data_IF_126345013387
#
_entry.id   IF_126345013387
#
_cell.length_a   1.000
_cell.length_b   1.000
_cell.length_c   1.000
_cell.angle_alpha   90.00
_cell.angle_beta   90.00
_cell.angle_gamma   90.00
#
_symmetry.space_group_name_H-M   'P 1'
#
loop_
_entity.id
_entity.type
_entity.pdbx_description
1 polymer ?
#
# COMPACT_ATOMS: atom_id res chain seq x y z
N UNK A 1 -13.32 8.94 6.46
CA UNK A 1 -12.51 10.22 6.45
C UNK A 1 -13.06 11.29 5.52
N UNK A 2 -13.04 12.46 6.14
CA UNK A 2 -14.06 13.36 5.01
C UNK A 2 -12.70 13.58 3.78
N UNK A 3 -11.48 13.35 3.96
CA UNK A 3 -10.03 13.47 2.56
C UNK A 3 -11.06 12.76 1.35
N UNK A 4 -11.46 11.57 1.68
CA UNK A 4 -11.84 11.00 0.58
C UNK A 4 -12.69 11.31 0.20
N UNK A 5 -13.70 11.23 0.71
CA UNK A 5 -14.85 11.35 0.50
C UNK A 5 -14.84 12.83 -0.57
N UNK A 6 -14.50 13.79 0.09
CA UNK A 6 -14.33 15.18 -0.80
C UNK A 6 -13.67 14.94 -2.22
N UNK A 7 -12.42 14.44 -2.31
CA UNK A 7 -11.62 13.95 -2.93
C UNK A 7 -12.25 13.11 -4.18
N UNK A 8 -13.47 12.20 -3.76
CA UNK A 8 -14.36 11.16 -4.78
C UNK A 8 -15.40 12.03 -5.66
N UNK A 9 -15.49 13.50 -5.20
CA UNK A 9 -16.76 14.34 -5.48
C UNK A 9 -15.88 15.16 -6.70
N UNK A 10 -14.46 14.82 -7.28
CA UNK A 10 -13.37 15.88 -8.00
C UNK A 10 -14.06 15.40 -9.53
N UNK A 11 -13.63 16.40 -10.53
CA UNK A 11 -14.11 16.36 -11.92
C UNK A 11 -13.37 15.70 -12.81
N UNK A 12 -11.91 15.77 -12.16
CA UNK A 12 -10.53 15.55 -12.52
C UNK A 12 -9.90 14.24 -12.47
N UNK A 13 -10.99 13.51 -11.71
CA UNK A 13 -10.99 12.24 -11.58
C UNK A 13 -10.89 11.76 -12.72
N UNK A 14 -9.30 10.78 -12.87
CA UNK A 14 -8.70 9.56 -13.78
C UNK A 14 -10.34 8.82 -13.90
N UNK A 15 -10.75 7.97 -15.05
CA UNK A 15 -12.01 7.61 -15.59
C UNK A 15 -11.90 6.39 -16.37
N UNK A 16 -11.65 5.06 -16.24
CA UNK A 16 -11.99 4.16 -17.45
C UNK A 16 -12.99 3.57 -17.34
N UNK A 17 -13.79 3.85 -18.33
CA UNK A 17 -15.11 3.01 -18.59
C UNK A 17 -16.22 3.78 -17.40
N UNK A 18 -15.81 4.78 -17.61
CA UNK A 18 -16.59 5.74 -16.55
C UNK A 18 -16.73 5.19 -14.94
N UNK A 19 -15.62 4.46 -14.76
CA UNK A 19 -15.13 3.86 -13.36
C UNK A 19 -13.89 4.82 -13.11
N UNK A 20 -13.83 5.06 -11.69
CA UNK A 20 -12.67 5.56 -10.47
C UNK A 20 -11.39 4.45 -10.57
N UNK A 21 -10.08 5.44 -11.52
CA UNK A 21 -8.77 4.46 -11.61
C UNK A 21 -8.50 4.46 -9.45
N UNK A 22 -7.99 3.54 -9.07
CA UNK A 22 -7.47 3.43 -8.39
C UNK A 22 -5.40 2.40 -8.82
N UNK A 23 -4.93 3.54 -8.11
CA UNK A 23 -3.36 2.53 -7.75
C UNK A 23 -2.93 2.25 -6.30
N UNK A 24 -2.54 1.20 -6.06
CA UNK A 24 -1.87 0.63 -4.64
C UNK A 24 -0.86 0.51 -5.31
N UNK A 25 0.24 0.47 -4.20
CA UNK A 25 1.67 0.12 -4.28
C UNK A 25 2.04 -0.46 -3.01
N UNK A 26 2.96 -1.21 -2.19
CA UNK A 26 3.64 -1.51 -0.85
C UNK A 26 5.32 -2.00 -1.22
N UNK A 27 5.41 -1.71 -0.21
CA UNK A 27 6.61 -2.07 0.44
C UNK A 27 7.34 -2.58 1.24
N UNK A 28 8.48 -2.85 1.57
CA UNK A 28 9.11 -4.05 2.45
C UNK A 28 10.21 -2.95 2.62
N UNK A 29 10.17 -2.03 3.65
CA UNK A 29 11.01 -1.57 4.15
C UNK A 29 11.85 -1.83 5.27
N UNK A 30 13.55 -2.50 4.98
CA UNK A 30 14.01 -2.57 6.57
C UNK A 30 14.13 -1.53 7.49
N UNK A 31 14.35 -2.24 8.46
CA UNK A 31 14.73 -1.45 9.78
C UNK A 31 15.80 -2.19 10.56
N UNK A 32 17.02 -1.11 10.82
CA UNK A 32 17.97 -1.58 11.58
C UNK A 32 17.73 -2.14 13.59
N UNK A 33 16.66 -0.99 13.65
CA UNK A 33 16.37 -0.83 14.93
C UNK A 33 16.02 -1.86 16.04
N UNK A 34 16.25 -2.84 16.84
CA UNK A 34 16.00 -4.10 17.10
C UNK A 34 14.29 -4.19 17.98
N UNK A 35 14.34 -2.77 18.53
CA UNK A 35 13.54 -2.52 19.27
C UNK A 35 12.16 -1.74 18.86
N UNK A 36 12.23 -1.10 17.49
CA UNK A 36 11.61 -0.21 16.82
C UNK A 36 10.02 -0.68 17.09
N UNK A 37 9.03 -0.02 17.44
CA UNK A 37 8.18 -0.64 17.42
C UNK A 37 7.26 -1.26 15.73
N UNK A 38 6.14 -2.13 15.92
CA UNK A 38 5.53 -2.87 14.79
C UNK A 38 6.64 -3.45 13.41
N UNK A 39 7.61 -3.41 14.30
CA UNK A 39 9.01 -4.12 13.12
C UNK A 39 8.55 -5.50 13.17
N UNK A 40 8.64 -6.24 12.19
CA UNK A 40 8.45 -7.57 11.60
C UNK A 40 9.24 -8.37 11.30
N UNK A 41 9.58 -9.66 11.20
CA UNK A 41 10.20 -10.53 10.12
C UNK A 41 9.41 -10.65 8.87
N UNK A 42 9.78 -10.18 7.41
CA UNK A 42 9.25 -10.14 6.47
C UNK A 42 9.73 -10.82 5.71
N UNK A 43 9.39 -12.04 4.97
CA UNK A 43 9.64 -12.55 3.61
C UNK A 43 9.49 -11.66 2.48
N UNK A 44 10.60 -12.43 1.74
CA UNK A 44 11.01 -10.73 0.41
C UNK A 44 10.75 -11.92 -0.52
N UNK A 45 9.87 -12.19 -1.86
CA UNK A 45 9.57 -12.63 -2.52
C UNK A 45 10.57 -12.44 -3.47
N UNK A 46 11.30 -11.33 -3.44
CA UNK A 46 12.05 -10.91 -5.09
C UNK A 46 13.20 -12.11 -4.88
N UNK A 47 13.60 -12.84 -5.85
CA UNK A 47 14.73 -13.63 -6.44
C UNK A 47 15.50 -12.96 -6.95
N UNK A 48 16.42 -12.29 -5.62
CA UNK A 48 17.56 -11.85 -6.18
C UNK A 48 18.82 -11.85 -4.88
N UNK A 49 19.25 -13.06 -5.70
CA UNK A 49 20.47 -13.53 -4.55
C UNK A 49 21.40 -12.60 -3.81
N UNK A 50 21.20 -11.64 -4.83
CA UNK A 50 22.54 -10.60 -3.59
C UNK A 50 21.21 -10.35 -2.39
N UNK A 51 20.39 -10.49 -1.95
CA UNK A 51 19.64 -9.86 -0.95
C UNK A 51 18.91 -10.88 -0.22
N UNK A 52 18.74 -10.53 1.13
CA UNK A 52 18.46 -11.67 2.44
C UNK A 52 16.66 -12.16 2.09
N UNK A 53 16.78 -13.38 2.10
CA UNK A 53 15.23 -14.03 2.09
C UNK A 53 14.37 -13.15 3.36
N UNK A 54 14.73 -12.60 4.41
CA UNK A 54 13.56 -12.60 5.14
C UNK A 54 14.61 -11.49 5.88
N UNK A 55 13.77 -9.98 5.79
CA UNK A 55 14.12 -8.81 6.29
C UNK A 55 13.18 -8.28 7.38
N UNK A 56 14.27 -7.72 8.38
CA UNK A 56 13.28 -6.93 9.70
C UNK A 56 13.00 -5.62 9.24
N UNK A 57 11.50 -5.66 9.54
CA UNK A 57 11.08 -4.27 8.80
C UNK A 57 9.36 -4.01 8.78
N UNK A 58 9.07 -3.08 8.50
CA UNK A 58 7.74 -2.74 7.70
C UNK A 58 7.42 -2.76 6.71
N UNK A 59 5.86 -3.29 6.62
CA UNK A 59 5.43 -3.48 4.69
C UNK A 59 4.77 -2.52 4.97
N UNK A 60 4.70 -1.26 4.33
CA UNK A 60 4.32 0.22 4.24
C UNK A 60 3.14 -0.10 2.83
N UNK A 61 2.14 0.37 2.69
CA UNK A 61 1.07 0.25 1.98
C UNK A 61 0.67 1.63 1.68
N UNK A 62 0.20 2.12 -0.18
CA UNK A 62 -0.09 3.14 -0.19
C UNK A 62 -1.28 3.06 -1.16
N UNK A 63 -2.93 3.84 -0.75
CA UNK A 63 -3.49 3.65 -1.88
C UNK A 63 -4.01 5.13 -2.47
N UNK A 64 -4.14 4.92 -3.58
CA UNK A 64 -4.02 6.39 -4.07
C UNK A 64 -5.49 6.48 -5.14
N UNK A 65 -6.12 7.41 -5.41
CA UNK A 65 -6.89 7.78 -6.34
C UNK A 65 -6.35 8.56 -7.71
N UNK A 66 -6.49 7.84 -9.09
CA UNK A 66 -5.63 8.88 -9.61
C UNK A 66 -6.60 9.81 -10.16
N UNK A 67 -5.47 11.62 -11.20
CA UNK A 67 -6.27 12.30 -11.30
C UNK A 67 -5.56 12.56 -12.74
N UNK A 68 -6.63 13.19 -13.61
CA UNK A 68 -5.74 13.30 -14.88
C UNK A 68 -6.21 14.79 -15.28
N UNK A 69 -4.48 15.66 -15.25
CA UNK A 69 -4.33 16.59 -15.59
C UNK A 69 -4.05 16.80 -17.29
N UNK A 70 -5.06 17.35 -18.10
CA UNK A 70 -4.75 17.33 -19.65
C UNK A 70 -3.90 16.17 -19.81
N UNK A 71 -2.57 15.86 -20.55
CA UNK A 71 -1.41 14.69 -20.79
C UNK A 71 -1.04 13.80 -19.17
N UNK A 72 -1.18 14.81 -18.43
CA UNK A 72 -0.19 14.10 -17.22
C UNK A 72 -1.34 13.53 -15.84
N UNK A 73 -0.89 12.47 -15.10
CA UNK A 73 -1.78 12.17 -14.11
C UNK A 73 -1.02 11.96 -13.22
N UNK A 74 -2.05 12.20 -11.84
CA UNK A 74 -1.53 11.75 -10.59
C UNK A 74 -1.94 11.18 -9.77
N UNK A 75 -1.09 10.67 -8.55
CA UNK A 75 -2.06 9.70 -8.10
C UNK A 75 -1.98 10.13 -6.44
N UNK A 76 -2.67 10.52 -5.95
CA UNK A 76 -3.10 11.73 -4.77
C UNK A 76 -3.46 10.49 -4.00
N UNK A 77 -2.61 10.54 -3.15
CA UNK A 77 -2.86 9.20 -1.63
C UNK A 77 -4.38 9.66 -0.96
N UNK A 78 -5.20 8.49 -0.86
CA UNK A 78 -5.86 8.11 0.16
C UNK A 78 -5.66 7.48 1.29
N UNK A 79 -5.16 6.82 1.63
CA UNK A 79 -4.29 6.28 3.12
C UNK A 79 -3.05 5.21 2.26
N UNK A 80 -2.51 5.69 3.77
CA UNK A 80 -1.13 5.42 3.94
C UNK A 80 -0.95 4.57 5.20
N UNK A 81 -0.41 3.09 5.35
CA UNK A 81 -0.65 2.04 6.60
C UNK A 81 0.84 1.58 6.52
N UNK A 82 0.98 0.91 7.68
CA UNK A 82 2.07 0.14 7.89
C UNK A 82 0.96 -1.04 7.88
N UNK A 83 1.42 -2.72 7.15
CA UNK A 83 0.73 -3.46 7.28
C UNK A 83 1.16 -4.52 7.72
N UNK A 84 0.35 -5.76 8.55
CA UNK A 84 0.74 -6.61 8.79
C UNK A 84 0.77 -8.07 8.15
N UNK A 85 0.71 -7.69 6.73
CA UNK A 85 0.19 -8.89 5.83
C UNK A 85 -1.20 -9.25 5.99
N UNK A 86 -1.27 -10.57 5.06
CA UNK A 86 -2.90 -11.13 5.29
C UNK A 86 -2.50 -12.02 6.20
N UNK A 87 -3.67 -11.63 7.54
CA UNK A 87 -3.68 -12.57 8.85
C UNK A 87 -4.60 -13.61 8.28
N UNK A 88 -4.47 -14.58 8.58
CA UNK A 88 -5.30 -15.47 8.57
C UNK A 88 -6.31 -15.85 9.04
N UNK A 89 -7.57 -16.05 8.45
CA UNK A 89 -8.59 -16.38 9.38
C UNK A 89 -8.30 -17.38 10.29
N UNK A 90 -8.80 -17.28 11.75
CA UNK A 90 -8.47 -18.58 12.58
C UNK A 90 -9.27 -19.44 12.10
N UNK A 91 -8.72 -20.51 11.49
CA UNK A 91 -9.86 -21.72 11.14
C UNK A 91 -10.74 -22.15 12.60
N UNK A 92 -12.17 -22.17 11.87
CA UNK A 92 -13.07 -22.00 13.25
C UNK A 92 -12.97 -24.24 13.46
N UNK A 93 -12.59 -24.48 14.51
CA UNK A 93 -12.41 -26.14 14.98
C UNK A 93 -13.96 -25.69 14.93
N UNK A 94 -14.77 -26.97 13.89
CA UNK A 94 -16.25 -27.35 14.37
C UNK A 94 -16.19 -28.63 15.31
#
# INVERSE_FOLDING_TARGET
MQWSKWLSQHESLYRIKGKRVYVGDGIKVGKEGRKMPGVKRLHQESEDVSKPEWIRGHYFNALSILVGVGKVCFALPLVLRLDDGIKSKPTQKG
#
